data_IF_530881601513
#
_entry.id   IF_530881601513
#
_cell.length_a   1.000
_cell.length_b   1.000
_cell.length_c   1.000
_cell.angle_alpha   90.00
_cell.angle_beta   90.00
_cell.angle_gamma   90.00
#
_symmetry.space_group_name_H-M   'P 1'
#
loop_
_entity.id
_entity.type
_entity.pdbx_description
1 polymer ?
#
# COMPACT_ATOMS: atom_id res chain seq x y z
N UNK A 1 -9.02 7.18 16.86
CA UNK A 1 -8.51 6.43 15.31
C UNK A 1 -7.90 7.05 14.40
N UNK A 2 -6.95 6.38 13.79
CA UNK A 2 -5.82 6.96 12.56
C UNK A 2 -6.57 7.16 11.68
N UNK A 3 -6.92 8.62 11.10
CA UNK A 3 -7.07 8.45 9.16
C UNK A 3 -6.66 7.89 8.42
N UNK A 4 -7.34 7.31 7.74
CA UNK A 4 -6.63 6.63 6.51
C UNK A 4 -6.42 7.63 4.98
N UNK A 5 -6.05 7.82 4.38
CA UNK A 5 -6.17 8.35 3.41
C UNK A 5 -5.37 8.00 1.91
N UNK A 6 -6.46 7.54 0.98
CA UNK A 6 -5.32 6.93 0.13
C UNK A 6 -5.11 7.97 -0.85
N UNK A 7 -4.00 8.22 -1.80
CA UNK A 7 -3.29 9.34 -2.61
C UNK A 7 -4.47 8.93 -4.17
N UNK A 8 -4.32 10.09 -4.94
CA UNK A 8 -4.48 9.63 -5.93
C UNK A 8 -3.55 8.72 -7.11
N UNK A 9 -2.41 8.92 -7.14
CA UNK A 9 -1.69 8.13 -7.42
C UNK A 9 -1.83 7.08 -7.15
N UNK A 10 -2.41 6.33 -5.84
CA UNK A 10 -2.06 5.19 -5.43
C UNK A 10 -3.92 4.59 -6.19
N UNK A 11 -4.57 5.54 -6.42
CA UNK A 11 -5.49 5.03 -6.77
C UNK A 11 -5.78 4.52 -8.21
N UNK A 12 -4.82 5.33 -8.70
CA UNK A 12 -4.90 5.10 -10.20
C UNK A 12 -3.44 4.02 -10.61
N UNK A 13 -2.78 3.46 -9.91
CA UNK A 13 -1.89 2.40 -9.52
C UNK A 13 -2.60 1.12 -9.30
N UNK A 14 -3.91 1.67 -8.54
CA UNK A 14 -4.67 0.01 -8.42
C UNK A 14 -5.85 -0.12 -9.79
N UNK A 15 -6.25 1.05 -10.27
CA UNK A 15 -6.49 1.18 -11.63
C UNK A 15 -6.03 0.25 -12.62
N UNK A 16 -4.74 0.97 -12.65
CA UNK A 16 -4.27 0.22 -13.58
C UNK A 16 -3.76 -1.06 -13.51
N UNK A 17 -3.82 -2.18 -12.21
CA UNK A 17 -3.64 -3.19 -11.52
C UNK A 17 -4.95 -3.88 -12.01
N UNK A 18 -6.01 -3.38 -11.77
CA UNK A 18 -7.62 -3.98 -12.20
C UNK A 18 -7.48 -4.15 -13.60
N UNK A 19 -7.26 -3.11 -14.31
CA UNK A 19 -7.10 -3.55 -15.47
C UNK A 19 -6.30 -4.53 -16.44
N UNK A 20 -5.01 -4.25 -15.89
CA UNK A 20 -4.06 -4.95 -16.77
C UNK A 20 -3.79 -6.32 -16.54
N UNK A 21 -4.12 -6.71 -14.81
CA UNK A 21 -4.73 -8.19 -14.75
C UNK A 21 -5.93 -8.48 -14.77
N UNK A 22 -6.47 -7.95 -14.99
CA UNK A 22 -8.33 -8.30 -14.69
C UNK A 22 -8.66 -8.88 -13.63
N UNK A 23 -8.67 -8.03 -12.72
CA UNK A 23 -9.12 -8.29 -11.07
C UNK A 23 -10.22 -8.26 -10.94
N UNK A 24 -10.89 -8.83 -10.07
CA UNK A 24 -12.15 -8.82 -9.67
C UNK A 24 -13.13 -7.68 -9.65
N UNK A 25 -14.20 -7.41 -9.64
CA UNK A 25 -15.29 -5.67 -9.44
C UNK A 25 -14.93 -5.68 -8.21
N UNK A 26 -14.89 -6.48 -7.23
CA UNK A 26 -14.77 -6.29 -5.60
C UNK A 26 -13.40 -6.02 -5.47
N UNK A 27 -12.85 -5.84 -6.49
CA UNK A 27 -11.06 -5.92 -5.62
C UNK A 27 -10.65 -4.32 -5.41
N UNK A 28 -11.66 -2.91 -5.37
CA UNK A 28 -11.38 -1.71 -4.40
C UNK A 28 -11.71 -1.75 -3.22
N UNK A 29 -13.10 -2.83 -2.94
CA UNK A 29 -13.59 -2.85 -1.74
C UNK A 29 -12.53 -3.82 -0.81
N UNK A 30 -12.24 -4.21 -1.27
CA UNK A 30 -10.82 -5.58 -0.75
C UNK A 30 -9.84 -4.86 -0.68
N UNK A 31 -9.33 -3.83 -1.30
CA UNK A 31 -8.21 -3.17 -0.27
C UNK A 31 -8.47 -2.09 0.44
N UNK A 32 -10.22 -1.68 0.26
CA UNK A 32 -10.42 -0.83 1.47
C UNK A 32 -10.64 -1.79 2.95
N UNK A 33 -11.22 -2.92 2.17
CA UNK A 33 -11.07 -4.16 4.04
C UNK A 33 -9.56 -4.46 4.70
N UNK A 34 -8.63 -4.29 3.82
CA UNK A 34 -6.82 -4.18 3.70
C UNK A 34 -6.56 -3.41 4.64
N UNK A 35 -7.06 -1.87 4.32
CA UNK A 35 -6.53 -0.67 4.87
C UNK A 35 -7.30 -0.75 5.90
N UNK A 36 -8.17 -1.51 6.89
CA UNK A 36 -9.17 -1.04 7.85
C UNK A 36 -8.45 -0.97 9.29
N UNK A 37 -7.16 -1.69 9.38
CA UNK A 37 -6.67 -2.43 10.57
C UNK A 37 -5.68 -1.18 10.91
N UNK A 38 -5.08 -0.15 9.64
CA UNK A 38 -4.46 0.72 9.35
C UNK A 38 -4.58 1.91 10.62
N UNK A 39 -5.98 2.09 11.01
CA UNK A 39 -7.05 2.97 11.72
C UNK A 39 -6.71 2.47 12.94
N UNK A 40 -6.48 1.64 13.51
CA UNK A 40 -6.33 1.07 14.85
C UNK A 40 -4.68 1.03 15.08
N UNK A 41 -3.68 0.29 14.23
CA UNK A 41 -2.40 0.07 13.96
C UNK A 41 -1.77 0.29 13.08
N UNK A 42 -1.83 1.71 13.23
CA UNK A 42 -0.62 2.66 11.85
C UNK A 42 0.53 1.90 11.92
N UNK A 43 0.93 1.41 12.73
CA UNK A 43 2.74 0.96 12.27
C UNK A 43 2.71 -0.56 12.15
N UNK A 44 1.55 -0.81 12.08
CA UNK A 44 1.26 -2.40 11.66
C UNK A 44 2.37 -3.03 10.39
N UNK A 45 2.88 -2.47 9.36
CA UNK A 45 3.51 -3.04 8.19
C UNK A 45 4.86 -2.54 8.47
N UNK A 46 5.99 -3.66 8.35
CA UNK A 46 7.48 -3.39 8.58
C UNK A 46 7.77 -2.48 7.62
N UNK A 47 8.83 -1.51 8.35
CA UNK A 47 9.17 -0.52 7.91
C UNK A 47 9.94 -0.83 6.47
N UNK A 48 9.95 -0.35 5.34
CA UNK A 48 11.55 -0.57 3.96
C UNK A 48 12.67 0.26 4.22
N UNK A 49 13.24 -0.42 3.93
CA UNK A 49 14.47 -0.06 3.55
C UNK A 49 15.18 0.31 2.51
N UNK A 50 16.62 1.07 3.09
CA UNK A 50 17.13 2.02 1.53
C UNK A 50 16.50 3.28 1.07
N UNK A 51 16.33 3.18 0.03
CA UNK A 51 15.59 5.00 -0.20
C UNK A 51 14.36 4.92 -0.09
N UNK A 52 13.69 3.79 0.65
CA UNK A 52 12.40 3.85 1.04
C UNK A 52 12.09 4.03 2.59
N UNK A 53 13.34 4.36 2.96
CA UNK A 53 13.18 4.38 4.70
C UNK A 53 11.91 5.31 4.72
N UNK A 54 11.89 4.94 5.96
CA UNK A 54 10.63 6.06 6.91
C UNK A 54 9.55 5.42 5.91
N UNK A 55 9.18 4.73 5.24
CA UNK A 55 7.79 3.89 4.48
C UNK A 55 7.47 2.85 5.09
N UNK A 56 6.11 2.17 5.15
CA UNK A 56 5.81 0.70 5.61
C UNK A 56 5.29 0.54 4.50
N UNK A 57 4.75 -0.88 4.36
CA UNK A 57 3.87 -1.55 3.34
C UNK A 57 3.16 -2.64 4.46
N UNK A 58 1.64 -3.06 3.67
CA UNK A 58 1.42 -4.02 3.94
C UNK A 58 0.94 -4.73 2.83
N UNK A 59 0.45 -5.88 2.58
CA UNK A 59 -0.18 -6.64 1.78
C UNK A 59 -1.64 -6.81 1.46
N UNK A 60 -2.04 -6.15 0.34
CA UNK A 60 -3.49 -6.33 0.19
C UNK A 60 -4.11 -7.62 0.11
N UNK A 61 -5.26 -7.82 -0.93
CA UNK A 61 -5.91 -8.51 -0.96
C UNK A 61 -4.96 -10.36 -1.43
N UNK A 62 -4.42 -9.77 -2.42
CA UNK A 62 -3.65 -11.10 -2.64
C UNK A 62 -2.09 -10.68 -2.21
N UNK A 63 -1.42 -11.71 -2.38
CA UNK A 63 0.27 -11.45 -1.20
C UNK A 63 1.41 -10.86 -2.09
N UNK A 64 1.08 -10.63 -3.74
CA UNK A 64 1.62 -10.27 -4.63
C UNK A 64 1.16 -8.06 -4.09
N UNK A 65 0.46 -7.76 -3.90
CA UNK A 65 0.02 -6.41 -3.96
C UNK A 65 0.49 -6.13 -2.62
N UNK A 66 1.40 -4.96 -3.12
CA UNK A 66 2.45 -4.32 -2.48
C UNK A 66 1.24 -3.14 -1.83
N UNK A 67 0.90 -2.65 -0.83
CA UNK A 67 0.49 -1.21 -0.58
C UNK A 67 1.39 -0.36 0.52
N UNK A 68 2.02 0.67 -0.30
CA UNK A 68 3.09 1.29 0.37
C UNK A 68 2.31 2.59 1.34
N UNK A 69 2.59 2.61 2.04
CA UNK A 69 2.05 3.79 2.82
C UNK A 69 3.50 5.23 3.99
N UNK A 70 2.90 6.43 4.59
CA UNK A 70 3.55 6.55 5.42
C UNK A 70 2.68 6.55 6.50
N UNK A 71 3.22 6.92 7.80
CA UNK A 71 2.39 7.25 9.06
C UNK A 71 2.97 8.56 9.21
N UNK A 72 2.28 9.25 9.40
CA UNK A 72 2.46 11.10 10.33
C UNK A 72 1.83 10.79 11.34
N UNK A 73 3.40 10.82 11.96
CA UNK A 73 2.62 10.57 13.70
C UNK A 73 2.23 11.78 14.14
N UNK A 74 2.37 12.98 14.01
CA UNK A 74 2.53 14.34 14.13
C UNK A 74 0.69 14.90 13.60
N UNK A 75 0.45 14.50 12.84
CA UNK A 75 -1.14 13.97 12.39
C UNK A 75 -1.72 12.93 12.57
N UNK A 76 -1.35 12.07 13.28
CA UNK A 76 -2.03 10.87 13.62
C UNK A 76 -2.79 10.55 12.27
N UNK A 77 -1.67 10.28 11.52
CA UNK A 77 -2.63 10.17 9.68
C UNK A 77 -2.11 8.79 8.84
N UNK A 78 -2.71 8.14 8.40
CA UNK A 78 -1.74 7.28 7.29
C UNK A 78 -2.14 7.88 5.66
N UNK A 79 -1.22 8.08 5.02
CA UNK A 79 -1.40 8.54 3.26
C UNK A 79 -0.66 7.24 2.82
N UNK A 80 -1.51 6.34 1.84
CA UNK A 80 -1.05 5.09 0.77
C UNK A 80 -0.57 6.15 -0.14
N UNK A 81 0.65 5.57 -0.26
CA UNK A 81 1.20 6.60 -1.33
C UNK A 81 1.39 5.96 -2.53
N UNK A 82 1.25 4.62 -2.64
CA UNK A 82 1.40 3.80 -3.92
C UNK A 82 0.95 2.90 -4.11
N UNK A 83 0.35 1.52 -5.08
CA UNK A 83 -0.04 0.48 -5.03
C UNK A 83 0.79 -0.29 -6.35
N UNK A 84 1.43 -1.26 -5.76
CA UNK A 84 2.64 -2.00 -6.36
C UNK A 84 2.15 -3.78 -6.57
N UNK A 85 2.97 -3.90 -7.84
CA UNK A 85 3.25 -5.86 -7.83
C UNK A 85 4.14 -6.38 -7.53
N UNK A 86 4.42 -6.86 -6.05
CA UNK A 86 5.61 -6.99 -5.80
C UNK A 86 6.53 -7.78 -6.59
N UNK A 87 5.76 -8.60 -8.02
CA UNK A 87 6.35 -10.29 -8.92
C UNK A 87 7.32 -8.39 -9.97
N UNK A 88 6.94 -7.53 -10.11
CA UNK A 88 6.99 -6.22 -11.07
C UNK A 88 8.62 -5.58 -10.65
N UNK A 89 9.87 -5.78 -11.36
CA UNK A 89 11.37 -5.22 -11.39
C UNK A 89 11.13 -4.06 -10.96
N UNK A 90 10.43 -3.30 -11.01
CA UNK A 90 10.15 -1.89 -10.56
C UNK A 90 9.90 -1.38 -9.23
N UNK A 91 8.83 -2.45 -8.34
CA UNK A 91 8.11 -2.86 -7.46
C UNK A 91 9.74 -1.91 -5.91
N UNK A 92 9.09 -1.89 -5.34
CA UNK A 92 10.09 -1.37 -4.14
C UNK A 92 10.46 -1.85 -2.85
N UNK A 93 9.37 -3.31 -3.01
CA UNK A 93 10.58 -5.07 -2.73
C UNK A 93 11.71 -5.28 -3.28
N UNK A 94 12.19 -5.05 -4.44
CA UNK A 94 12.65 -5.53 -5.55
C UNK A 94 14.17 -4.57 -5.15
N UNK A 95 13.92 -3.28 -4.82
CA UNK A 95 15.40 -2.39 -4.17
C UNK A 95 15.58 -2.92 -3.04
N UNK A 96 14.54 -3.56 -2.05
CA UNK A 96 14.67 -3.60 -0.65
C UNK A 96 15.35 -5.00 -0.61
N UNK A 97 14.99 -5.83 -1.29
CA UNK A 97 15.67 -7.43 -1.35
C UNK A 97 16.93 -7.59 -1.83
N UNK A 98 17.46 -6.40 -1.93
CA UNK A 98 19.08 -6.67 -2.90
C UNK A 98 20.13 -6.26 -1.24
#
# INVERSE_FOLDING_TARGET
>A
MTRVEVTRVALEDLDRLIAVLTLPGDTRARVKTSLEPLARFPRLGPELRGRWHGLRFILGPWRWMLIVYEYLEAEDRVVVLTIQDARSSSAVMADASV
#
